data_IF_368042312836
#
_entry.id   IF_368042312836
#
_cell.length_a   1.000
_cell.length_b   1.000
_cell.length_c   1.000
_cell.angle_alpha   90.00
_cell.angle_beta   90.00
_cell.angle_gamma   90.00
#
_symmetry.space_group_name_H-M   'P 1'
#
loop_
_entity.id
_entity.type
_entity.pdbx_description
1 polymer ?
#
# COMPACT_ATOMS: atom_id res chain seq x y z
N UNK A 1 -5.44 34.94 -27.15
CA UNK A 1 -7.22 34.97 -27.31
C UNK A 1 -6.96 33.29 -27.47
N UNK A 2 -7.84 32.74 -27.18
CA UNK A 2 -8.12 31.20 -27.65
C UNK A 2 -9.37 31.07 -28.26
N UNK A 3 -9.46 30.24 -29.24
CA UNK A 3 -10.42 30.08 -30.51
C UNK A 3 -11.03 28.84 -30.00
N UNK A 4 -12.60 28.47 -29.76
CA UNK A 4 -13.26 27.25 -29.15
C UNK A 4 -13.35 26.47 -30.23
N UNK A 5 -12.61 24.86 -30.44
CA UNK A 5 -12.71 24.18 -31.29
C UNK A 5 -14.42 23.40 -31.74
N UNK A 6 -15.23 24.05 -30.83
CA UNK A 6 -16.82 23.77 -31.06
C UNK A 6 -17.56 24.87 -31.74
N UNK A 7 -17.23 25.67 -31.48
CA UNK A 7 -18.30 27.01 -32.24
C UNK A 7 -17.46 27.86 -32.51
N UNK A 8 -16.20 27.71 -32.36
CA UNK A 8 -15.36 28.95 -33.52
C UNK A 8 -15.25 30.65 -33.01
N UNK A 9 -15.92 30.67 -31.73
CA UNK A 9 -16.10 31.83 -30.76
C UNK A 9 -15.05 31.87 -30.27
N UNK A 10 -14.27 33.34 -30.24
CA UNK A 10 -13.49 33.85 -29.52
C UNK A 10 -13.14 34.21 -28.07
N UNK A 11 -12.36 33.42 -27.51
CA UNK A 11 -12.56 33.45 -25.75
C UNK A 11 -11.14 34.19 -25.74
N UNK A 12 -11.31 34.93 -24.23
CA UNK A 12 -10.45 35.19 -23.32
C UNK A 12 -9.14 34.01 -22.97
N UNK A 13 -7.81 34.18 -22.97
CA UNK A 13 -6.80 33.08 -22.83
C UNK A 13 -7.20 32.19 -21.45
N UNK A 14 -7.60 32.76 -20.52
CA UNK A 14 -8.07 32.51 -19.47
C UNK A 14 -9.59 31.94 -19.03
N UNK A 15 -10.09 31.82 -20.12
CA UNK A 15 -11.48 31.78 -20.08
C UNK A 15 -11.34 29.86 -19.97
N UNK A 16 -11.96 29.58 -18.75
CA UNK A 16 -11.75 28.00 -18.32
C UNK A 16 -12.84 27.34 -19.42
N UNK A 17 -13.92 27.99 -19.98
CA UNK A 17 -15.28 27.09 -20.80
C UNK A 17 -15.29 28.55 -22.17
N UNK A 18 -15.83 28.16 -22.88
CA UNK A 18 -16.59 28.87 -24.09
C UNK A 18 -17.60 29.44 -23.39
N UNK A 19 -17.83 30.92 -23.39
CA UNK A 19 -19.13 31.50 -23.09
C UNK A 19 -20.47 31.11 -23.93
N UNK A 20 -20.13 31.10 -25.30
CA UNK A 20 -21.00 30.83 -26.15
C UNK A 20 -21.61 29.14 -26.21
N UNK A 21 -21.03 28.43 -25.81
CA UNK A 21 -21.09 26.81 -25.93
C UNK A 21 -20.58 25.89 -25.11
N UNK A 22 -20.25 26.87 -23.62
CA UNK A 22 -19.82 26.07 -22.57
C UNK A 22 -18.98 24.97 -22.38
N UNK A 23 -18.63 24.50 -23.75
CA UNK A 23 -17.55 23.95 -23.77
C UNK A 23 -16.12 24.27 -23.08
N UNK A 24 -15.58 22.98 -22.37
CA UNK A 24 -14.34 23.53 -21.66
C UNK A 24 -13.01 23.65 -22.39
N UNK A 25 -12.71 25.28 -22.16
CA UNK A 25 -11.20 25.34 -23.04
C UNK A 25 -9.82 25.02 -22.27
N UNK A 26 -9.92 25.26 -20.90
CA UNK A 26 -8.28 24.64 -20.46
C UNK A 26 -8.83 23.80 -18.99
N UNK A 27 -8.07 23.03 -18.44
CA UNK A 27 -8.11 22.26 -16.93
C UNK A 27 -7.27 23.49 -16.32
N UNK A 28 -8.30 23.20 -14.97
CA UNK A 28 -7.79 23.98 -13.60
C UNK A 28 -6.24 23.93 -13.43
N UNK A 29 -5.30 24.16 -14.47
CA UNK A 29 -3.86 24.14 -13.99
C UNK A 29 -3.69 25.38 -13.51
N UNK A 30 -3.95 25.41 -11.69
CA UNK A 30 -3.18 26.61 -10.94
C UNK A 30 -1.96 25.98 -11.93
N UNK A 31 -0.83 26.87 -11.95
CA UNK A 31 0.55 27.13 -11.99
C UNK A 31 0.93 27.14 -10.18
N UNK A 32 1.51 26.28 -9.98
CA UNK A 32 1.77 26.36 -8.47
C UNK A 32 2.75 27.85 -7.97
N UNK A 33 2.90 28.17 -6.83
CA UNK A 33 4.04 29.30 -6.51
C UNK A 33 5.31 28.46 -6.91
N UNK A 34 5.68 29.64 -7.51
CA UNK A 34 6.89 29.52 -7.74
C UNK A 34 7.91 29.68 -6.70
N UNK A 35 8.25 28.43 -6.05
CA UNK A 35 9.54 28.81 -5.04
C UNK A 35 10.63 28.38 -5.71
N UNK A 36 11.93 28.68 -5.65
CA UNK A 36 12.91 28.98 -6.24
C UNK A 36 13.43 28.16 -6.78
N UNK A 37 13.48 27.67 -8.33
CA UNK A 37 13.69 26.73 -9.19
C UNK A 37 15.00 26.40 -9.54
N UNK A 38 15.81 26.02 -8.21
CA UNK A 38 17.49 25.78 -8.40
C UNK A 38 17.25 24.00 -8.19
N UNK A 39 16.69 23.39 -7.65
CA UNK A 39 16.45 22.01 -7.68
C UNK A 39 15.57 21.59 -8.07
N UNK A 40 15.56 21.04 -9.16
CA UNK A 40 13.99 19.95 -9.37
C UNK A 40 14.80 18.81 -10.37
N UNK A 41 15.93 18.69 -8.83
CA UNK A 41 16.43 16.80 -8.60
C UNK A 41 15.42 16.27 -8.15
N UNK A 42 14.40 15.79 -8.15
CA UNK A 42 13.26 14.90 -7.75
C UNK A 42 14.21 14.78 -6.61
N UNK A 43 13.34 15.62 -5.14
CA UNK A 43 13.55 15.18 -4.19
C UNK A 43 13.49 13.47 -4.03
N UNK A 44 14.99 12.81 -3.79
CA UNK A 44 14.74 11.68 -3.70
C UNK A 44 13.74 10.95 -2.69
N UNK A 45 12.95 10.13 -2.87
CA UNK A 45 11.74 9.58 -2.23
C UNK A 45 12.50 8.93 -0.70
N UNK A 46 12.83 10.00 0.55
CA UNK A 46 12.88 9.18 1.75
C UNK A 46 12.04 8.60 2.05
N UNK A 47 12.12 7.37 2.09
CA UNK A 47 11.52 6.36 2.68
C UNK A 47 11.36 6.78 4.52
N UNK A 48 9.69 7.42 4.82
CA UNK A 48 9.30 7.54 6.13
C UNK A 48 9.50 6.31 6.70
N UNK A 49 10.58 6.46 7.93
CA UNK A 49 11.03 5.02 8.72
C UNK A 49 9.53 4.36 8.85
N UNK A 50 9.60 3.04 8.88
CA UNK A 50 8.34 2.30 9.45
C UNK A 50 8.27 2.55 10.68
N UNK A 51 7.08 3.21 11.26
CA UNK A 51 6.40 3.88 11.95
C UNK A 51 6.33 2.34 13.98
N UNK A 52 7.02 2.74 14.57
CA UNK A 52 7.23 1.50 15.65
C UNK A 52 5.96 1.02 16.50
N UNK A 53 4.51 1.34 15.30
CA UNK A 53 3.17 0.88 15.93
C UNK A 53 3.15 -0.07 14.63
N UNK A 54 3.45 -0.08 13.38
CA UNK A 54 3.72 -0.50 12.11
C UNK A 54 4.40 -1.99 12.57
N UNK A 55 5.45 -1.25 12.79
CA UNK A 55 6.55 -2.81 13.52
C UNK A 55 5.74 -3.73 14.29
N UNK A 56 5.19 -3.42 15.39
CA UNK A 56 4.72 -3.97 16.35
C UNK A 56 3.47 -5.12 15.90
N UNK A 57 2.71 -4.59 14.96
CA UNK A 57 1.85 -5.20 14.24
C UNK A 57 2.06 -6.19 13.22
N UNK A 58 3.38 -5.84 12.38
CA UNK A 58 3.94 -6.74 11.41
C UNK A 58 4.08 -7.64 12.23
N UNK A 59 4.97 -8.07 13.42
CA UNK A 59 5.51 -8.70 14.44
C UNK A 59 4.80 -9.39 14.52
N UNK A 60 3.50 -9.18 14.90
CA UNK A 60 2.46 -10.73 15.33
C UNK A 60 1.77 -10.88 14.10
N UNK A 61 1.76 -10.17 13.00
CA UNK A 61 1.26 -11.17 11.96
C UNK A 61 2.41 -12.12 11.47
N UNK A 62 3.98 -11.69 11.90
CA UNK A 62 4.65 -12.34 11.27
C UNK A 62 4.63 -13.99 12.34
N UNK A 63 4.55 -13.24 13.17
CA UNK A 63 4.17 -14.44 14.51
C UNK A 63 3.78 -15.52 14.27
N UNK A 64 1.82 -15.38 13.68
CA UNK A 64 0.75 -16.29 13.06
C UNK A 64 1.02 -16.98 12.00
N UNK A 65 1.85 -16.31 10.99
CA UNK A 65 2.27 -16.76 9.62
C UNK A 65 3.17 -18.36 10.43
N UNK A 66 4.46 -17.57 10.91
CA UNK A 66 5.39 -18.59 11.56
C UNK A 66 4.94 -20.01 12.43
N UNK A 67 3.51 -19.69 13.13
CA UNK A 67 2.97 -20.65 13.66
C UNK A 67 2.32 -22.03 12.53
N UNK A 68 1.66 -20.95 11.83
CA UNK A 68 0.98 -22.41 11.15
C UNK A 68 2.04 -22.32 9.87
N UNK A 69 3.00 -22.24 9.65
CA UNK A 69 4.31 -22.39 8.64
C UNK A 69 4.95 -23.89 9.50
N UNK A 70 4.83 -23.45 10.97
CA UNK A 70 5.52 -25.23 11.50
C UNK A 70 4.30 -25.74 11.78
N UNK A 71 3.26 -25.87 12.12
CA UNK A 71 1.97 -26.66 11.94
C UNK A 71 1.98 -27.19 10.58
N UNK A 72 1.66 -26.66 9.05
CA UNK A 72 1.97 -26.69 7.99
C UNK A 72 2.72 -27.88 7.94
N UNK A 73 4.14 -27.22 8.40
CA UNK A 73 4.94 -28.38 7.71
C UNK A 73 4.89 -29.98 8.92
N UNK A 74 4.68 -29.98 10.08
CA UNK A 74 4.78 -31.42 10.71
C UNK A 74 3.52 -31.86 9.87
N UNK A 75 2.27 -31.64 9.79
CA UNK A 75 1.23 -31.97 9.26
C UNK A 75 1.72 -32.70 7.61
N UNK A 76 2.98 -31.79 6.83
CA UNK A 76 3.34 -32.75 5.66
C UNK A 76 4.29 -33.60 5.94
N UNK A 77 4.91 -33.50 7.05
CA UNK A 77 6.15 -34.61 7.25
C UNK A 77 5.03 -36.06 8.12
N UNK A 78 3.99 -35.63 8.90
CA UNK A 78 2.99 -36.69 8.95
C UNK A 78 2.66 -37.69 7.80
N UNK A 79 2.12 -36.83 6.76
CA UNK A 79 1.87 -37.36 5.49
C UNK A 79 3.13 -37.83 4.95
N UNK A 80 4.10 -38.05 4.89
CA UNK A 80 4.99 -38.24 3.48
C UNK A 80 5.72 -39.27 4.95
N UNK A 81 5.80 -39.81 5.72
CA UNK A 81 6.28 -40.53 6.66
C UNK A 81 5.16 -41.40 6.81
N UNK A 82 3.95 -41.69 7.23
CA UNK A 82 2.89 -42.08 7.75
C UNK A 82 2.92 -42.60 9.10
N UNK A 83 4.08 -41.69 10.13
CA UNK A 83 3.50 -42.23 10.93
C UNK A 83 3.11 -40.87 12.05
N UNK A 84 2.05 -41.10 12.71
CA UNK A 84 0.97 -40.14 12.81
C UNK A 84 0.71 -39.59 14.65
N UNK A 85 1.77 -40.95 15.27
CA UNK A 85 2.18 -40.42 16.64
C UNK A 85 3.27 -38.90 17.10
N UNK A 86 4.11 -38.28 15.82
CA UNK A 86 4.84 -37.24 16.51
C UNK A 86 3.73 -36.23 15.89
N UNK A 87 2.34 -35.89 15.68
CA UNK A 87 1.31 -35.02 15.61
C UNK A 87 0.90 -34.63 17.20
N UNK A 88 1.02 -35.71 18.00
CA UNK A 88 0.00 -36.05 19.33
C UNK A 88 1.51 -34.39 20.16
N UNK A 89 2.23 -34.49 20.38
CA UNK A 89 3.41 -33.91 20.99
C UNK A 89 3.73 -32.66 20.41
N UNK A 90 3.17 -32.45 19.12
CA UNK A 90 3.89 -31.45 18.22
C UNK A 90 2.63 -30.25 18.48
N UNK A 91 1.38 -30.59 18.54
CA UNK A 91 0.11 -30.34 19.03
C UNK A 91 0.26 -29.45 20.99
N UNK A 92 0.68 -30.43 21.59
CA UNK A 92 0.66 -30.63 22.87
C UNK A 92 2.13 -29.60 23.15
N UNK A 93 2.98 -29.23 22.42
CA UNK A 93 4.12 -28.36 22.14
C UNK A 93 3.71 -27.14 21.73
N UNK A 94 3.24 -27.30 21.04
CA UNK A 94 2.37 -25.62 20.34
C UNK A 94 1.30 -24.85 21.07
N UNK A 95 0.14 -26.37 21.89
CA UNK A 95 -0.55 -25.55 22.65
C UNK A 95 -0.14 -25.32 24.03
N UNK A 96 0.98 -25.77 24.69
CA UNK A 96 2.01 -25.10 25.54
C UNK A 96 2.76 -23.84 25.36
N UNK A 97 3.31 -23.73 24.40
CA UNK A 97 3.81 -22.39 23.72
C UNK A 97 3.11 -21.28 23.90
N UNK A 98 1.17 -21.62 23.16
CA UNK A 98 0.55 -20.51 23.59
C UNK A 98 0.19 -20.53 24.66
N UNK A 99 -0.14 -21.12 24.90
CA UNK A 99 -0.29 -21.12 26.85
C UNK A 99 0.58 -20.47 27.94
N UNK A 100 1.74 -20.71 27.50
CA UNK A 100 2.40 -20.08 28.29
C UNK A 100 3.15 -18.92 27.87
N UNK A 101 2.47 -18.19 26.48
CA UNK A 101 2.72 -16.45 25.58
C UNK A 101 1.73 -15.75 26.18
N UNK A 102 0.59 -16.68 27.07
CA UNK A 102 -0.66 -15.92 27.20
C UNK A 102 -0.97 -15.01 26.90
N UNK A 103 -1.53 -14.76 25.56
CA UNK A 103 -2.55 -14.08 24.78
C UNK A 103 -3.53 -14.36 25.16
#
# INVERSE_FOLDING_TARGET
MIVCNRCGKKNDEVARSCESCGRKLQSSHRPAPVEDSSNWLLSSFRHGGIDPRARVSLQRMIEAWAYVAVLGGVGITCLVYEVWWPLYPAVGALGLAVWLRRI
#
